data_IF_009809688250
#
_entry.id   IF_009809688250
#
_cell.length_a   1.000
_cell.length_b   1.000
_cell.length_c   1.000
_cell.angle_alpha   90.00
_cell.angle_beta   90.00
_cell.angle_gamma   90.00
#
_symmetry.space_group_name_H-M   'P 1'
#
loop_
_entity.id
_entity.type
_entity.pdbx_description
1 polymer ?
#
# COMPACT_ATOMS: atom_id res chain seq x y z
N UNK A 1 -2.56 8.91 -5.03
CA UNK A 1 -2.29 9.53 -3.51
C UNK A 1 -2.76 9.10 -2.60
N UNK A 2 -2.01 8.45 -1.34
CA UNK A 2 -2.86 7.96 -0.17
C UNK A 2 -4.18 8.40 0.34
N UNK A 3 -3.88 10.54 0.44
CA UNK A 3 -4.88 11.08 0.97
C UNK A 3 -5.76 11.29 0.10
N UNK A 4 -6.08 10.79 -1.21
CA UNK A 4 -7.08 11.32 -1.89
C UNK A 4 -7.46 10.01 -2.14
N UNK A 5 -6.85 8.74 -1.78
CA UNK A 5 -7.76 7.33 -1.52
C UNK A 5 -8.95 7.50 -0.33
N UNK A 6 -8.14 7.90 0.62
CA UNK A 6 -8.85 8.00 2.33
C UNK A 6 -9.82 8.61 2.71
N UNK A 7 -10.14 9.83 1.17
CA UNK A 7 -11.05 10.75 1.05
C UNK A 7 -11.91 10.72 0.32
N UNK A 8 -11.75 9.89 -0.83
CA UNK A 8 -12.49 9.42 -1.60
C UNK A 8 -13.61 8.04 -1.51
N UNK A 9 -13.03 7.45 -2.01
CA UNK A 9 -13.09 5.85 -2.23
C UNK A 9 -13.45 4.74 -1.42
N UNK A 10 -12.20 5.25 -0.70
CA UNK A 10 -12.20 4.33 1.01
C UNK A 10 -12.76 4.97 2.14
N UNK A 11 -13.39 6.59 2.39
CA UNK A 11 -14.08 7.18 2.94
C UNK A 11 -14.74 6.88 3.53
N UNK A 12 -15.85 6.06 3.57
CA UNK A 12 -17.22 5.24 3.73
C UNK A 12 -16.54 3.66 3.83
N UNK A 13 -15.53 3.27 3.47
CA UNK A 13 -15.14 2.35 3.75
C UNK A 13 -14.35 1.77 5.52
N UNK A 14 -13.51 2.52 5.55
CA UNK A 14 -12.90 2.63 6.88
C UNK A 14 -13.34 3.00 8.25
N UNK A 15 -13.02 2.30 8.93
CA UNK A 15 -13.58 2.13 10.27
C UNK A 15 -13.00 3.52 10.79
N UNK A 16 -13.65 4.47 11.70
CA UNK A 16 -12.61 5.74 12.27
C UNK A 16 -11.19 5.51 12.90
N UNK A 17 -11.03 4.87 13.71
CA UNK A 17 -9.54 4.69 13.97
C UNK A 17 -8.73 4.58 12.55
N UNK A 18 -9.10 3.86 12.16
CA UNK A 18 -8.52 3.40 10.55
C UNK A 18 -8.21 4.82 9.96
N UNK A 19 -8.93 5.79 9.50
CA UNK A 19 -8.83 6.42 9.20
C UNK A 19 -8.22 7.79 9.64
N UNK A 20 -8.02 7.94 11.11
CA UNK A 20 -7.58 8.82 12.06
C UNK A 20 -6.08 8.23 12.61
N UNK A 21 -5.79 6.94 11.97
CA UNK A 21 -4.32 6.53 12.10
C UNK A 21 -3.62 6.63 10.67
N UNK A 22 -4.38 6.88 9.50
CA UNK A 22 -4.16 7.46 8.09
C UNK A 22 -3.55 8.55 8.21
N UNK A 23 -4.55 9.28 8.38
CA UNK A 23 -4.30 10.71 8.47
C UNK A 23 -3.40 10.94 9.32
N UNK A 24 -3.20 11.05 10.46
CA UNK A 24 -2.01 11.04 11.22
C UNK A 24 -0.58 10.52 10.40
N UNK A 25 -0.30 9.63 10.11
CA UNK A 25 0.71 9.11 9.35
C UNK A 25 1.17 10.05 8.12
N UNK A 26 -0.05 9.96 7.40
CA UNK A 26 0.06 11.13 6.20
C UNK A 26 0.35 12.54 6.53
N UNK A 27 -0.13 13.25 7.60
CA UNK A 27 0.37 14.71 8.09
C UNK A 27 1.69 14.71 8.36
N UNK A 28 1.92 13.78 9.53
CA UNK A 28 3.64 13.22 9.73
C UNK A 28 4.50 12.97 8.85
N UNK A 29 3.87 12.58 7.83
CA UNK A 29 4.78 12.47 6.47
C UNK A 29 4.70 13.50 5.84
N UNK A 30 3.78 14.75 5.52
CA UNK A 30 4.18 15.51 4.92
C UNK A 30 4.73 16.74 5.23
N UNK A 31 5.16 16.93 6.94
CA UNK A 31 5.66 17.86 7.34
C UNK A 31 7.05 17.54 7.78
N UNK A 32 7.13 15.80 7.51
CA UNK A 32 8.69 15.20 7.56
C UNK A 32 9.39 16.00 5.95
N UNK A 33 8.15 15.73 5.19
CA UNK A 33 8.73 16.33 3.60
C UNK A 33 9.51 17.34 3.53
N UNK A 34 8.66 18.49 4.20
CA UNK A 34 8.68 20.00 4.48
C UNK A 34 9.79 20.38 5.05
N UNK A 35 10.25 19.59 5.69
CA UNK A 35 11.88 19.69 6.69
C UNK A 35 12.94 19.21 6.16
N UNK A 36 12.62 18.42 5.49
CA UNK A 36 13.51 17.20 5.00
C UNK A 36 14.31 17.36 3.61
N UNK A 37 13.81 18.64 2.68
CA UNK A 37 14.45 18.55 1.30
C UNK A 37 15.49 18.28 1.29
N UNK A 38 16.07 18.15 1.95
CA UNK A 38 17.91 17.79 1.57
C UNK A 38 17.97 15.99 2.16
N UNK A 39 17.01 15.80 2.67
CA UNK A 39 17.35 14.06 3.40
C UNK A 39 17.75 13.09 2.04
N UNK A 40 18.56 12.32 2.54
CA UNK A 40 19.48 11.30 1.71
C UNK A 40 18.39 10.39 1.15
N UNK A 41 18.58 9.64 0.49
CA UNK A 41 17.25 8.47 -0.36
C UNK A 41 17.44 7.79 0.64
N UNK A 42 18.18 7.59 1.55
CA UNK A 42 18.04 5.86 2.81
C UNK A 42 16.83 6.76 3.84
N UNK A 43 16.98 8.14 4.22
CA UNK A 43 16.10 8.54 5.16
C UNK A 43 14.64 8.42 4.38
N UNK A 44 14.55 9.07 2.79
CA UNK A 44 13.13 9.04 2.13
C UNK A 44 12.73 7.70 2.29
N UNK A 45 13.54 6.85 2.38
CA UNK A 45 13.32 4.97 2.04
C UNK A 45 12.59 5.09 3.28
N UNK A 46 13.28 5.09 4.15
CA UNK A 46 12.84 4.93 5.89
C UNK A 46 11.45 5.45 6.22
N UNK A 47 11.13 6.80 5.72
CA UNK A 47 10.27 7.33 6.06
C UNK A 47 8.92 6.91 4.99
N UNK A 48 9.29 6.62 4.11
CA UNK A 48 8.10 5.77 3.18
C UNK A 48 7.75 4.35 3.74
N UNK A 49 8.72 3.45 4.39
CA UNK A 49 8.50 2.44 4.63
C UNK A 49 7.48 2.19 6.24
N UNK A 50 7.82 3.58 6.86
CA UNK A 50 6.75 4.02 7.80
C UNK A 50 5.73 4.32 7.72
N UNK A 51 5.22 5.04 6.82
CA UNK A 51 4.21 5.05 5.89
C UNK A 51 3.18 4.00 5.65
N UNK A 52 4.04 2.70 4.96
CA UNK A 52 3.70 2.21 4.03
C UNK A 52 3.38 0.88 5.50
N UNK A 53 3.91 0.95 6.40
CA UNK A 53 3.84 0.06 7.71
C UNK A 53 2.64 0.30 8.43
N UNK A 54 1.98 1.76 8.00
CA UNK A 54 0.55 2.03 8.52
C UNK A 54 -0.28 1.44 7.34
N UNK A 55 0.02 2.15 6.49
CA UNK A 55 -0.94 1.91 5.25
C UNK A 55 -1.65 0.54 4.73
N UNK A 56 -0.46 -0.07 4.66
CA UNK A 56 -0.41 -1.32 3.87
C UNK A 56 -1.87 -2.35 4.38
N UNK A 57 -1.70 -2.42 6.26
CA UNK A 57 -2.35 -3.24 6.98
C UNK A 57 -3.85 -3.15 6.72
N UNK A 58 -4.30 -1.39 6.97
CA UNK A 58 -5.33 -1.13 6.72
C UNK A 58 -5.95 -1.48 5.30
N UNK A 59 -5.13 -0.62 4.16
CA UNK A 59 -5.51 -0.57 2.78
C UNK A 59 -6.09 -2.23 2.57
N UNK A 60 -4.94 -3.66 3.00
CA UNK A 60 -5.58 -4.64 2.93
C UNK A 60 -6.95 -5.12 3.33
N UNK A 61 -7.18 -4.25 5.14
CA UNK A 61 -8.21 -4.95 5.49
C UNK A 61 -9.32 -4.38 4.83
N UNK A 62 -9.11 -3.03 4.53
CA UNK A 62 -10.70 -2.47 3.47
C UNK A 62 -11.05 -3.21 2.45
N UNK A 63 -9.92 -3.63 1.82
CA UNK A 63 -9.95 -4.43 0.32
C UNK A 63 -10.33 -5.67 0.18
N UNK A 64 -10.30 -6.55 1.43
CA UNK A 64 -10.58 -7.89 1.98
C UNK A 64 -12.51 -7.59 2.51
N UNK A 65 -12.56 -6.36 3.28
CA UNK A 65 -13.77 -5.97 3.68
C UNK A 65 -14.84 -5.74 2.88
N UNK A 66 -14.30 -5.40 1.42
CA UNK A 66 -15.29 -4.70 0.20
C UNK A 66 -15.28 -6.53 -0.66
N UNK A 67 -15.00 -7.16 0.00
CA UNK A 67 -15.41 -8.25 -1.30
C UNK A 67 -13.88 -8.43 -2.32
N UNK A 68 -13.03 -8.04 -2.29
CA UNK A 68 -12.09 -8.15 -3.32
C UNK A 68 -10.92 -9.29 -2.90
N UNK A 69 -10.74 -10.67 -3.15
CA UNK A 69 -9.83 -11.06 -3.07
C UNK A 69 -8.36 -10.37 -2.86
N UNK A 70 -7.64 -10.72 -1.86
CA UNK A 70 -6.10 -10.43 -2.06
C UNK A 70 -5.26 -10.67 -2.77
N UNK A 71 -5.23 -10.34 -3.82
CA UNK A 71 -4.78 -10.56 -5.12
C UNK A 71 -3.76 -9.56 -5.61
N UNK A 72 -2.64 -9.10 -5.32
CA UNK A 72 -1.39 -8.71 -5.61
C UNK A 72 -1.61 -7.06 -4.55
N UNK A 73 -0.41 -7.30 -4.00
CA UNK A 73 0.32 -5.88 -3.44
C UNK A 73 0.78 -5.27 -4.30
N UNK A 74 0.13 -3.76 -4.49
CA UNK A 74 0.57 -2.78 -5.58
C UNK A 74 1.96 -2.46 -4.60
N UNK A 75 3.18 -3.02 -4.77
CA UNK A 75 4.31 -2.49 -4.57
C UNK A 75 5.22 -3.15 -4.30
N UNK A 76 5.06 -4.38 -4.61
CA UNK A 76 6.22 -5.57 -4.39
C UNK A 76 7.01 -5.95 -5.85
N UNK A 77 8.16 -4.63 -5.52
CA UNK A 77 9.28 -5.08 -6.53
C UNK A 77 10.08 -6.26 -6.36
N UNK A 78 9.69 -7.44 -6.97
CA UNK A 78 11.26 -8.51 -6.81
C UNK A 78 12.28 -8.15 -6.45
N UNK A 79 13.15 -7.68 -5.22
CA UNK A 79 14.15 -7.55 -5.14
C UNK A 79 14.88 -8.86 -5.66
N UNK A 80 15.70 -8.78 -6.73
CA UNK A 80 16.64 -10.16 -7.04
C UNK A 80 16.29 -11.64 -7.04
N UNK A 81 15.89 -12.27 -7.88
CA UNK A 81 16.15 -13.74 -7.80
C UNK A 81 15.97 -13.65 -9.53
N UNK A 82 16.72 -14.58 -10.23
CA UNK A 82 16.88 -16.12 -10.84
C UNK A 82 15.90 -15.64 -11.63
N UNK A 83 15.86 -16.11 -12.81
CA UNK A 83 15.67 -16.53 -14.35
C UNK A 83 15.77 -18.12 -14.57
N UNK A 84 14.67 -18.57 -13.75
CA UNK A 84 14.95 -20.23 -13.97
C UNK A 84 14.13 -21.14 -13.23
N UNK A 85 12.87 -21.46 -13.34
CA UNK A 85 12.43 -22.95 -12.81
C UNK A 85 11.05 -22.31 -12.05
N UNK A 86 10.11 -22.53 -12.96
CA UNK A 86 9.15 -23.87 -13.21
C UNK A 86 7.79 -23.23 -12.49
N UNK A 87 6.79 -23.40 -13.15
CA UNK A 87 5.37 -24.48 -12.58
C UNK A 87 4.53 -22.96 -12.29
N UNK A 88 3.41 -22.52 -12.50
CA UNK A 88 2.38 -22.88 -12.76
C UNK A 88 0.84 -22.22 -13.34
N UNK A 89 0.57 -22.52 -14.57
CA UNK A 89 -0.26 -22.14 -14.70
C UNK A 89 -1.38 -22.39 -14.95
N UNK A 90 -2.50 -21.67 -14.51
CA UNK A 90 -3.74 -21.71 -14.51
C UNK A 90 -4.68 -21.70 -15.71
N UNK A 91 -4.87 -22.82 -15.94
CA UNK A 91 -5.60 -23.05 -17.29
C UNK A 91 -6.89 -22.63 -17.46
N UNK A 92 -7.31 -21.87 -18.17
CA UNK A 92 -8.29 -21.04 -18.53
C UNK A 92 -9.07 -22.44 -19.57
N UNK A 93 -9.84 -22.71 -18.67
CA UNK A 93 -11.26 -23.88 -19.68
C UNK A 93 -11.85 -22.70 -20.71
N UNK A 94 -11.61 -22.43 -21.74
CA UNK A 94 -12.47 -21.83 -22.39
C UNK A 94 -13.19 -22.96 -23.75
N UNK A 95 -14.54 -22.53 -22.67
CA UNK A 95 -16.00 -23.62 -23.22
C UNK A 95 -15.92 -22.98 -24.80
N UNK A 96 -15.69 -24.35 -25.39
CA UNK A 96 -16.52 -24.13 -26.77
C UNK A 96 -17.14 -25.48 -26.88
#
# INVERSE_FOLDING_TARGET
>A
NLRNSIEGELKDKLEASDKEALDKAISETISWLDASAEASKDEYEEKQKELEGIANPIMQKVYAAAGGAPGGAPGGAPAGGFPGAGADEPSVEEVD
#
